data_IF_052175595347
#
_entry.id   IF_052175595347
#
_cell.length_a   1.000
_cell.length_b   1.000
_cell.length_c   1.000
_cell.angle_alpha   90.00
_cell.angle_beta   90.00
_cell.angle_gamma   90.00
#
_symmetry.space_group_name_H-M   'P 1'
#
loop_
_entity.id
_entity.type
_entity.pdbx_description
1 polymer ?
#
# COMPACT_ATOMS: atom_id res chain seq x y z
N UNK A 1 -56.57 68.80 29.90
CA UNK A 1 -56.82 67.66 29.82
C UNK A 1 -55.27 67.63 28.90
N UNK A 2 -54.48 66.37 29.69
CA UNK A 2 -53.21 66.20 29.61
C UNK A 2 -52.14 66.99 28.29
N UNK A 3 -51.03 67.54 28.72
CA UNK A 3 -50.61 68.04 28.54
C UNK A 3 -48.71 67.38 27.99
N UNK A 4 -47.97 67.67 26.71
CA UNK A 4 -46.92 66.87 26.60
C UNK A 4 -45.68 67.91 26.92
N UNK A 5 -44.57 67.59 27.71
CA UNK A 5 -43.22 68.01 28.08
C UNK A 5 -42.14 68.05 27.24
N UNK A 6 -41.46 68.94 26.64
CA UNK A 6 -40.23 69.05 26.27
C UNK A 6 -39.21 68.31 26.96
N UNK A 7 -38.18 67.71 26.62
CA UNK A 7 -36.78 67.47 27.05
C UNK A 7 -35.26 66.90 26.05
N UNK A 8 -34.20 67.28 25.81
CA UNK A 8 -33.21 67.15 25.42
C UNK A 8 -32.82 65.68 24.88
N UNK A 9 -31.42 65.80 24.14
CA UNK A 9 -30.53 64.76 23.31
C UNK A 9 -29.26 65.08 24.31
N UNK A 10 -28.89 64.47 24.81
CA UNK A 10 -27.58 63.90 25.07
C UNK A 10 -26.83 63.17 24.51
N UNK A 11 -25.65 63.51 24.39
CA UNK A 11 -24.25 62.71 23.83
C UNK A 11 -23.60 61.88 24.71
N UNK A 12 -24.17 60.33 24.54
CA UNK A 12 -23.50 59.06 24.87
C UNK A 12 -22.16 58.87 24.59
N UNK A 13 -20.92 59.15 25.28
CA UNK A 13 -19.33 58.80 24.59
C UNK A 13 -19.63 57.56 24.59
N UNK A 14 -19.63 56.82 23.89
CA UNK A 14 -18.69 54.86 23.71
C UNK A 14 -17.46 55.09 24.25
N UNK A 15 -17.36 54.56 25.42
CA UNK A 15 -15.66 54.18 25.80
C UNK A 15 -15.66 53.26 24.41
N UNK A 16 -14.62 52.79 23.70
CA UNK A 16 -13.61 51.40 23.24
C UNK A 16 -12.83 51.28 23.90
N UNK A 17 -12.89 50.19 24.54
CA UNK A 17 -11.51 49.20 25.11
C UNK A 17 -11.24 48.79 24.16
N UNK A 18 -9.83 49.10 23.93
CA UNK A 18 -8.86 48.20 23.13
C UNK A 18 -8.35 47.13 23.83
N UNK A 19 -9.04 45.66 23.94
CA UNK A 19 -8.37 44.94 24.01
C UNK A 19 -6.77 44.56 23.02
N UNK A 20 -5.65 45.17 24.01
CA UNK A 20 -4.63 44.95 23.09
C UNK A 20 -4.63 43.17 23.29
N UNK A 21 -5.02 42.47 22.28
CA UNK A 21 -4.31 41.13 21.69
C UNK A 21 -2.96 40.89 22.21
N UNK A 22 -2.19 41.01 22.95
CA UNK A 22 -0.79 40.70 22.74
C UNK A 22 -0.23 39.38 22.07
N UNK A 23 0.17 39.42 20.81
CA UNK A 23 0.57 38.74 19.72
C UNK A 23 1.36 37.95 20.58
N UNK A 24 1.09 36.52 20.91
CA UNK A 24 2.16 35.82 21.16
C UNK A 24 2.92 35.48 19.88
N UNK A 25 4.33 36.05 20.22
CA UNK A 25 5.05 35.75 18.96
C UNK A 25 5.03 34.54 18.94
N UNK A 26 4.63 33.77 17.99
CA UNK A 26 5.38 32.36 17.67
C UNK A 26 6.91 32.57 17.04
N UNK A 27 7.50 31.53 18.73
CA UNK A 27 8.76 31.65 17.85
C UNK A 27 9.42 31.46 16.28
N UNK A 28 10.54 31.94 16.10
CA UNK A 28 10.20 31.49 14.32
C UNK A 28 10.74 30.19 14.32
N UNK A 29 10.42 29.32 13.15
CA UNK A 29 10.29 27.96 13.09
C UNK A 29 11.93 27.86 13.12
N UNK A 30 12.21 27.03 14.43
CA UNK A 30 13.42 26.43 14.67
C UNK A 30 14.05 26.03 13.62
N UNK A 31 15.70 26.40 12.61
CA UNK A 31 16.35 25.25 11.32
C UNK A 31 16.48 23.98 11.52
N UNK A 32 15.60 23.28 10.97
CA UNK A 32 15.76 21.79 11.19
C UNK A 32 16.88 21.23 11.70
N UNK A 33 17.06 20.33 12.58
CA UNK A 33 18.45 20.04 13.25
C UNK A 33 18.60 18.75 12.81
N UNK A 34 19.79 17.85 12.86
CA UNK A 34 20.05 17.19 11.73
C UNK A 34 20.76 15.99 13.05
N UNK A 35 19.83 15.78 14.07
CA UNK A 35 20.78 15.48 15.22
C UNK A 35 20.52 13.85 15.18
N UNK A 36 20.98 12.85 15.83
CA UNK A 36 20.57 11.17 15.98
C UNK A 36 20.30 11.23 17.12
N UNK A 37 18.85 10.49 17.71
CA UNK A 37 18.91 10.03 18.92
C UNK A 37 19.05 8.36 18.86
N UNK A 38 19.96 8.05 19.49
CA UNK A 38 20.28 6.35 19.73
C UNK A 38 19.31 6.21 20.64
N UNK A 39 18.13 5.11 20.78
CA UNK A 39 17.30 4.07 21.43
C UNK A 39 18.36 3.09 22.32
N UNK A 40 18.14 3.38 23.77
CA UNK A 40 18.84 2.48 24.76
C UNK A 40 18.18 2.42 25.71
N UNK A 41 16.98 1.90 25.21
CA UNK A 41 15.84 0.84 26.32
C UNK A 41 14.37 0.50 25.24
N UNK A 42 13.73 -0.38 25.55
CA UNK A 42 12.72 -1.13 25.05
C UNK A 42 11.44 -0.84 25.49
N UNK A 43 11.81 0.19 26.87
CA UNK A 43 10.40 0.68 27.77
C UNK A 43 9.83 1.45 26.68
N UNK A 44 8.44 1.50 26.78
CA UNK A 44 7.44 2.79 26.61
C UNK A 44 7.49 4.01 27.40
N UNK A 45 7.90 4.89 27.26
CA UNK A 45 8.01 6.10 28.22
C UNK A 45 7.94 7.29 27.55
N UNK A 46 7.17 8.55 28.01
CA UNK A 46 7.21 9.33 27.57
C UNK A 46 9.01 10.68 27.89
N UNK A 47 9.28 11.05 26.52
CA UNK A 47 10.17 12.51 26.98
C UNK A 47 10.07 13.36 27.96
N UNK A 48 11.07 13.36 29.33
CA UNK A 48 10.85 14.96 30.40
C UNK A 48 10.41 16.20 29.60
N UNK A 49 11.05 16.64 28.92
CA UNK A 49 10.95 18.00 28.44
C UNK A 49 11.63 17.97 26.79
N UNK A 50 10.16 17.54 25.87
CA UNK A 50 9.96 17.58 24.41
C UNK A 50 10.78 19.24 23.84
N UNK A 51 12.06 18.58 23.37
CA UNK A 51 12.50 20.15 22.00
C UNK A 51 13.90 20.47 23.22
N UNK A 52 14.48 19.62 24.04
CA UNK A 52 15.49 20.43 24.43
C UNK A 52 16.58 19.62 24.07
N UNK A 53 16.70 18.39 23.32
CA UNK A 53 17.39 17.92 22.16
C UNK A 53 18.43 16.75 22.83
N UNK A 54 17.58 16.44 24.08
CA UNK A 54 18.00 15.12 24.72
C UNK A 54 16.47 14.77 24.70
N UNK A 55 16.75 13.13 24.57
CA UNK A 55 16.26 11.81 24.28
C UNK A 55 15.84 11.32 25.57
N UNK A 56 15.17 11.89 26.21
CA UNK A 56 15.56 11.47 28.11
C UNK A 56 14.07 11.40 28.69
N UNK A 57 13.66 9.79 28.70
CA UNK A 57 12.58 9.38 29.44
C UNK A 57 12.34 9.53 31.15
N UNK A 58 10.97 10.02 30.77
CA UNK A 58 10.94 9.77 32.89
C UNK A 58 9.36 8.61 32.73
N UNK A 59 10.12 7.84 33.86
CA UNK A 59 11.20 7.93 34.91
C UNK A 59 12.49 7.54 34.73
N UNK A 60 12.42 6.56 33.85
CA UNK A 60 13.62 5.84 33.63
C UNK A 60 15.09 6.59 33.59
N UNK A 61 14.99 7.96 32.92
CA UNK A 61 15.56 8.55 32.35
C UNK A 61 16.50 8.17 31.06
N UNK A 62 15.49 7.12 30.37
CA UNK A 62 16.35 6.22 28.76
C UNK A 62 16.22 6.95 27.79
N UNK A 63 16.47 6.73 26.81
CA UNK A 63 15.98 7.18 25.56
C UNK A 63 14.96 6.11 25.21
N UNK A 64 13.60 6.05 25.28
CA UNK A 64 13.20 5.31 24.52
C UNK A 64 12.40 5.87 23.01
N UNK A 65 12.02 4.77 22.48
CA UNK A 65 11.36 4.83 20.99
C UNK A 65 10.07 6.16 21.11
N UNK A 66 9.35 6.25 21.86
CA UNK A 66 8.63 7.52 22.04
C UNK A 66 9.02 8.84 21.95
N UNK A 67 9.60 8.65 23.55
CA UNK A 67 10.89 9.87 23.61
C UNK A 67 11.82 10.18 22.32
N UNK A 68 12.11 9.53 21.91
CA UNK A 68 12.91 9.95 20.89
C UNK A 68 12.10 10.50 19.29
N UNK A 69 10.88 10.28 19.52
CA UNK A 69 9.58 11.07 18.60
C UNK A 69 9.40 11.90 19.05
N UNK A 70 9.03 11.51 20.07
CA UNK A 70 8.52 13.19 20.93
C UNK A 70 9.24 14.03 20.48
N UNK A 71 10.84 14.30 21.29
CA UNK A 71 12.01 15.32 20.90
C UNK A 71 11.99 15.06 19.14
N UNK A 72 12.04 14.40 18.31
CA UNK A 72 11.96 14.72 16.98
C UNK A 72 10.68 15.44 16.44
N UNK A 73 9.79 15.17 16.72
CA UNK A 73 8.37 16.49 16.43
C UNK A 73 7.99 17.68 16.88
N UNK A 74 8.99 18.15 18.38
CA UNK A 74 9.23 19.38 19.01
C UNK A 74 10.78 19.94 17.76
N UNK A 75 11.61 19.69 17.65
CA UNK A 75 12.71 19.91 16.48
C UNK A 75 12.61 20.09 15.09
N UNK A 76 12.12 18.62 14.70
CA UNK A 76 11.93 18.76 13.21
C UNK A 76 13.12 18.27 12.72
N UNK A 77 13.34 16.87 12.12
CA UNK A 77 14.57 16.36 10.81
C UNK A 77 15.53 15.86 11.12
N UNK A 78 15.25 14.74 12.17
CA UNK A 78 16.25 14.19 12.97
C UNK A 78 16.15 12.94 12.39
N UNK A 79 17.07 12.06 12.91
CA UNK A 79 17.24 10.43 12.49
C UNK A 79 17.38 9.71 14.13
N UNK A 80 16.64 8.65 13.96
CA UNK A 80 16.58 7.96 15.37
C UNK A 80 16.92 6.63 14.94
N UNK A 81 17.53 6.22 15.07
CA UNK A 81 18.44 4.55 15.29
C UNK A 81 17.56 3.97 16.51
N UNK A 82 17.04 2.84 16.25
CA UNK A 82 16.05 1.88 16.82
C UNK A 82 16.97 0.76 16.76
N UNK A 83 17.50 0.20 17.86
CA UNK A 83 18.54 -1.67 17.64
C UNK A 83 17.74 -2.05 17.64
N UNK A 84 18.42 -3.53 17.70
CA UNK A 84 17.98 -4.88 17.73
C UNK A 84 17.10 -4.87 19.23
N UNK A 85 15.59 -5.13 18.90
CA UNK A 85 14.58 -4.98 20.17
C UNK A 85 13.18 -5.19 19.71
N UNK A 86 12.18 -5.22 20.68
CA UNK A 86 10.69 -5.75 20.77
C UNK A 86 10.90 -4.44 21.36
N UNK A 87 9.89 -3.25 21.55
CA UNK A 87 9.28 -1.91 21.58
C UNK A 87 7.67 -2.19 21.51
N UNK A 88 7.19 -2.42 22.81
CA UNK A 88 6.32 -2.95 23.12
C UNK A 88 5.54 -1.70 23.25
N UNK A 89 4.48 -0.95 22.81
CA UNK A 89 3.83 -0.03 23.79
C UNK A 89 3.35 -0.30 24.54
N UNK A 90 2.78 0.34 25.43
CA UNK A 90 2.02 0.03 26.97
C UNK A 90 1.39 1.41 27.98
N UNK A 91 1.29 2.60 27.32
CA UNK A 91 0.95 3.53 27.56
C UNK A 91 -0.45 3.86 26.42
N UNK A 92 -1.62 3.23 27.59
CA UNK A 92 -2.76 2.94 27.02
C UNK A 92 -3.20 4.63 26.82
N UNK A 93 -4.34 4.82 25.48
CA UNK A 93 -4.70 5.64 25.26
C UNK A 93 -5.16 5.80 23.65
N UNK A 94 -6.10 6.24 23.11
CA UNK A 94 -6.30 5.93 21.82
C UNK A 94 -7.18 7.57 20.92
N UNK A 95 -6.53 7.77 19.82
CA UNK A 95 -6.98 8.69 18.84
C UNK A 95 -6.06 10.33 19.73
N UNK A 96 -4.94 10.27 20.20
CA UNK A 96 -4.27 10.99 20.43
C UNK A 96 -3.42 11.34 19.49
N UNK A 97 -3.03 12.64 19.66
CA UNK A 97 -2.24 13.06 18.34
C UNK A 97 -0.57 13.94 18.42
N UNK A 98 -0.53 13.30 20.13
CA UNK A 98 1.06 14.70 20.46
C UNK A 98 1.88 13.24 21.18
N UNK A 99 1.44 12.12 20.18
CA UNK A 99 2.74 10.97 20.65
C UNK A 99 3.09 10.95 22.65
N UNK A 100 1.46 11.04 23.11
CA UNK A 100 1.78 11.25 24.86
C UNK A 100 1.27 9.67 25.09
N UNK A 101 0.61 8.95 24.28
CA UNK A 101 -0.15 7.76 24.35
C UNK A 101 -0.65 6.82 23.10
N UNK A 102 -0.73 5.86 23.32
CA UNK A 102 -1.25 5.02 22.49
C UNK A 102 -0.52 4.95 21.33
N UNK A 103 -0.67 5.05 19.82
CA UNK A 103 -0.16 5.11 18.75
C UNK A 103 1.86 6.24 19.25
N UNK A 104 2.12 5.47 18.42
CA UNK A 104 3.32 6.67 17.80
C UNK A 104 3.10 8.07 16.62
N UNK A 105 2.36 9.31 17.14
CA UNK A 105 2.29 10.43 16.10
C UNK A 105 3.77 10.91 15.55
N UNK A 106 3.63 10.71 14.25
CA UNK A 106 4.86 11.58 13.63
C UNK A 106 4.67 12.85 12.83
N UNK A 107 4.76 14.12 13.91
CA UNK A 107 4.42 15.40 13.40
C UNK A 107 5.25 16.28 12.57
N UNK A 108 6.35 15.64 12.72
CA UNK A 108 8.06 16.40 11.76
C UNK A 108 8.29 15.45 10.52
N UNK A 109 9.37 15.84 9.60
CA UNK A 109 10.54 15.04 9.48
C UNK A 109 10.95 14.20 10.01
N UNK A 110 11.11 13.28 9.55
CA UNK A 110 12.14 11.85 10.16
C UNK A 110 12.52 10.58 9.28
N UNK A 111 13.82 10.27 10.06
CA UNK A 111 14.53 9.15 9.32
C UNK A 111 14.77 8.43 10.78
N UNK A 112 13.94 7.49 10.25
CA UNK A 112 13.70 6.27 11.89
C UNK A 112 14.68 4.66 11.01
N UNK A 113 15.68 4.20 11.57
CA UNK A 113 16.52 3.11 11.53
C UNK A 113 16.45 1.82 12.14
N UNK A 114 15.54 0.95 11.80
CA UNK A 114 15.67 -0.36 12.45
C UNK A 114 17.01 -0.94 12.16
N UNK A 115 17.29 -1.91 13.30
CA UNK A 115 18.61 -2.65 12.48
C UNK A 115 18.36 -4.08 11.78
N UNK A 116 16.89 -3.78 11.53
CA UNK A 116 16.39 -5.16 10.04
C UNK A 116 15.19 -5.38 10.50
N UNK A 117 13.92 -5.72 9.64
CA UNK A 117 12.52 -6.22 9.61
C UNK A 117 12.48 -7.15 11.23
N UNK A 118 13.61 -8.68 10.69
CA UNK A 118 13.49 -9.60 11.38
C UNK A 118 14.00 -9.66 12.99
N UNK A 119 14.37 -7.83 13.24
CA UNK A 119 15.45 -7.77 14.56
C UNK A 119 15.28 -6.44 14.88
N UNK A 120 14.17 -5.99 14.30
CA UNK A 120 13.33 -4.60 15.42
C UNK A 120 11.98 -4.10 15.30
N UNK A 121 11.45 -4.68 16.05
CA UNK A 121 9.48 -4.27 16.09
C UNK A 121 9.57 -3.34 16.50
N UNK A 122 8.23 -2.43 16.25
CA UNK A 122 7.46 -2.33 17.02
C UNK A 122 5.89 -2.97 17.14
N UNK A 123 5.04 -3.10 18.46
CA UNK A 123 4.15 -3.61 18.73
C UNK A 123 3.36 -2.38 19.17
N UNK A 124 2.54 -2.53 18.76
CA UNK A 124 1.40 -1.47 19.50
C UNK A 124 0.64 -2.53 20.85
N UNK A 125 0.66 -3.68 20.62
CA UNK A 125 0.43 -4.91 21.87
C UNK A 125 -0.94 -4.43 22.65
N UNK A 126 -1.85 -4.60 21.24
CA UNK A 126 -3.59 -4.64 20.73
C UNK A 126 -4.40 -3.20 21.29
N UNK A 127 -3.26 -2.39 21.82
CA UNK A 127 -3.79 -0.93 22.58
C UNK A 127 -4.53 0.14 21.60
N UNK A 128 -4.06 0.26 20.28
CA UNK A 128 -4.45 1.32 19.49
C UNK A 128 -3.68 1.18 18.14
N UNK A 129 -3.88 2.26 16.92
CA UNK A 129 -2.41 1.75 15.97
C UNK A 129 -1.01 1.61 16.31
N UNK A 130 -0.38 1.45 15.21
CA UNK A 130 1.23 1.25 15.40
C UNK A 130 1.91 2.65 14.89
N UNK A 131 1.58 2.98 14.32
CA UNK A 131 1.99 4.79 13.80
C UNK A 131 1.17 5.70 13.38
N UNK A 132 1.02 7.00 13.45
CA UNK A 132 0.08 7.90 12.69
C UNK A 132 1.17 8.98 12.40
N UNK A 133 0.88 9.34 10.63
CA UNK A 133 1.84 10.26 10.46
C UNK A 133 0.84 10.99 9.96
N UNK A 134 0.80 12.00 10.92
CA UNK A 134 -0.18 13.23 11.16
C UNK A 134 0.30 14.11 9.80
N UNK A 135 2.02 14.65 9.81
CA UNK A 135 2.16 15.43 9.03
C UNK A 135 4.26 14.96 8.10
N UNK A 136 4.56 15.55 7.53
CA UNK A 136 6.13 15.58 6.98
C UNK A 136 6.34 14.50 6.01
N UNK A 137 7.82 14.62 6.07
CA UNK A 137 8.26 13.48 5.35
C UNK A 137 9.10 12.46 6.21
N UNK A 138 8.55 11.00 6.08
CA UNK A 138 9.07 10.43 7.28
C UNK A 138 9.46 8.90 6.39
N UNK A 139 10.96 8.90 6.78
CA UNK A 139 11.77 7.64 5.86
C UNK A 139 11.75 6.22 7.18
N UNK A 140 11.34 5.12 6.58
CA UNK A 140 11.45 4.27 7.79
C UNK A 140 12.34 3.23 7.24
N UNK A 141 13.06 2.07 7.70
CA UNK A 141 13.76 1.37 6.64
C UNK A 141 14.09 0.01 8.25
N UNK A 142 13.78 -1.41 7.78
CA UNK A 142 14.49 -1.83 8.76
C UNK A 142 13.66 -2.03 9.87
N UNK A 143 12.15 -2.17 9.82
CA UNK A 143 11.01 -2.26 11.09
C UNK A 143 10.46 -3.39 10.57
N UNK A 144 9.29 -4.47 11.58
CA UNK A 144 8.26 -4.83 11.71
C UNK A 144 7.11 -3.99 12.36
N UNK A 145 6.06 -3.71 11.75
CA UNK A 145 5.16 -2.92 12.48
C UNK A 145 3.88 -3.67 12.87
N UNK A 146 3.50 -4.25 13.73
CA UNK A 146 2.74 -5.04 14.39
C UNK A 146 1.95 -4.83 15.30
N UNK A 147 0.66 -5.84 15.56
CA UNK A 147 -0.59 -5.90 16.49
C UNK A 147 -1.06 -4.55 16.75
N UNK A 148 -1.36 -3.79 15.89
CA UNK A 148 -1.87 -2.72 15.98
C UNK A 148 -3.39 -2.84 15.71
N UNK A 149 -4.58 -2.47 16.88
CA UNK A 149 -5.78 -2.47 16.84
C UNK A 149 -6.35 -1.10 16.64
N UNK A 150 -6.90 -0.39 15.55
CA UNK A 150 -7.80 0.74 15.38
C UNK A 150 -8.99 0.47 15.62
N UNK A 151 -10.17 1.32 16.16
CA UNK A 151 -11.65 1.07 16.12
C UNK A 151 -11.78 1.88 14.57
N UNK A 152 -10.88 2.51 14.17
CA UNK A 152 -10.89 3.06 12.95
C UNK A 152 -10.58 2.37 11.40
N UNK A 153 -9.37 3.04 11.55
CA UNK A 153 -8.69 2.53 10.04
C UNK A 153 -7.25 2.81 10.15
N UNK A 154 -6.36 1.86 9.28
CA UNK A 154 -5.11 2.00 9.43
C UNK A 154 -4.53 0.90 10.69
N UNK A 155 -4.99 0.31 11.06
CA UNK A 155 -4.38 -0.61 12.02
C UNK A 155 -2.66 -0.57 12.54
N UNK A 156 -2.16 -0.98 11.57
CA UNK A 156 -0.41 -0.86 11.97
C UNK A 156 -0.35 0.34 11.28
N UNK A 157 -0.73 1.48 10.12
CA UNK A 157 -0.33 2.20 9.73
C UNK A 157 -1.14 3.33 9.31
N UNK A 158 -1.84 4.74 10.26
CA UNK A 158 -2.07 5.48 9.39
C UNK A 158 -0.96 6.88 8.29
N UNK A 159 -1.20 7.02 7.43
CA UNK A 159 -0.44 8.13 6.60
C UNK A 159 -1.50 9.27 5.93
N UNK A 160 -1.84 10.42 6.97
CA UNK A 160 -2.76 11.01 7.06
C UNK A 160 -2.55 12.05 5.81
N UNK A 161 -3.71 12.91 5.68
CA UNK A 161 -3.47 13.67 4.82
C UNK A 161 -2.19 14.78 4.70
N UNK A 162 -1.81 15.01 3.62
CA UNK A 162 -0.35 15.70 3.45
C UNK A 162 0.62 15.03 4.28
N UNK A 163 0.97 13.88 4.59
CA UNK A 163 2.03 12.94 4.81
C UNK A 163 2.32 12.60 3.92
N UNK A 164 3.50 11.80 3.90
CA UNK A 164 4.79 11.13 3.43
C UNK A 164 5.43 9.66 4.11
N UNK A 165 5.13 8.49 4.00
CA UNK A 165 5.78 7.60 3.89
C UNK A 165 6.65 7.27 3.12
N UNK A 166 7.85 6.86 3.37
CA UNK A 166 8.82 5.98 2.47
C UNK A 166 9.29 4.71 3.43
N UNK A 167 8.73 3.67 3.43
CA UNK A 167 9.11 2.23 4.24
C UNK A 167 9.95 1.52 3.16
N UNK A 168 10.95 0.92 3.62
CA UNK A 168 12.06 0.40 2.91
C UNK A 168 12.60 -1.02 3.95
N UNK A 169 12.58 -2.03 3.44
CA UNK A 169 12.68 -3.79 3.75
C UNK A 169 12.03 -3.55 5.53
N UNK A 170 10.67 -3.37 5.16
CA UNK A 170 9.95 -3.59 6.35
C UNK A 170 8.62 -4.35 6.66
N UNK A 171 8.04 -4.98 7.52
CA UNK A 171 7.05 -5.54 7.93
C UNK A 171 6.04 -5.08 8.06
N UNK A 172 4.73 -5.29 7.47
CA UNK A 172 3.47 -4.77 8.31
C UNK A 172 2.48 -5.78 8.47
N UNK A 173 2.31 -6.54 9.73
CA UNK A 173 1.76 -7.92 9.95
C UNK A 173 0.74 -7.84 11.19
N UNK A 174 -0.35 -8.44 11.38
CA UNK A 174 -1.02 -8.84 12.34
C UNK A 174 -1.73 -7.77 12.51
N UNK A 175 -2.25 -6.52 11.70
CA UNK A 175 -3.10 -5.81 12.25
C UNK A 175 -4.03 -5.60 12.10
N UNK A 176 -5.01 -4.65 12.24
CA UNK A 176 -6.26 -4.92 13.06
C UNK A 176 -7.08 -3.41 12.62
N UNK A 177 -7.92 -3.29 11.19
CA UNK A 177 -9.02 -2.28 11.79
C UNK A 177 -10.39 -2.49 11.56
N UNK A 178 -11.25 -2.02 12.03
CA UNK A 178 -12.47 -1.97 11.94
C UNK A 178 -13.05 -1.61 10.27
N UNK A 179 -12.72 -0.04 9.88
CA UNK A 179 -12.93 0.54 8.62
C UNK A 179 -11.81 0.02 7.60
N UNK A 180 -11.07 0.50 7.17
CA UNK A 180 -10.54 0.49 6.22
C UNK A 180 -8.63 0.46 6.47
N UNK A 181 -8.45 -0.16 5.72
CA UNK A 181 -6.49 -0.65 5.92
C UNK A 181 -5.90 -1.27 7.23
N UNK A 182 -6.66 -2.52 6.97
CA UNK A 182 -5.58 -3.49 8.69
C UNK A 182 -4.69 -2.91 8.77
N UNK A 183 -3.59 -3.13 7.90
CA UNK A 183 -2.19 -3.04 7.66
C UNK A 183 -2.38 -1.41 7.48
N UNK A 184 -2.43 -0.96 6.64
CA UNK A 184 -2.00 0.45 6.19
C UNK A 184 -3.16 1.02 6.05
N UNK A 185 -3.73 2.15 5.95
CA UNK A 185 -4.65 3.23 5.45
C UNK A 185 -3.40 4.21 4.83
N UNK A 186 -3.50 4.72 3.73
CA UNK A 186 -3.30 6.41 2.78
C UNK A 186 -3.73 7.31 2.53
N UNK A 187 -3.84 7.95 3.29
CA UNK A 187 -5.01 9.23 2.44
C UNK A 187 -3.76 10.20 1.90
N UNK A 188 -2.47 10.20 2.53
CA UNK A 188 -1.77 11.33 1.53
C UNK A 188 -0.56 10.17 0.73
N UNK A 189 0.48 10.26 0.81
CA UNK A 189 1.70 9.66 -0.06
C UNK A 189 2.35 8.58 0.48
N UNK A 190 2.21 7.08 0.15
CA UNK A 190 3.32 6.03 0.88
C UNK A 190 3.55 5.60 -0.49
N UNK A 191 5.13 5.01 0.16
CA UNK A 191 6.04 4.42 -1.04
C UNK A 191 6.31 3.04 -0.05
N UNK A 192 6.44 2.12 -0.52
CA UNK A 192 6.74 0.66 -0.02
C UNK A 192 8.01 0.28 -0.97
N UNK A 193 9.13 0.19 -0.43
CA UNK A 193 10.43 -0.69 -1.51
C UNK A 193 10.50 -1.97 -0.65
N UNK A 194 10.91 -3.00 -1.45
CA UNK A 194 10.82 -4.28 -0.68
C UNK A 194 10.84 -4.57 1.17
N UNK A 195 9.33 -4.53 0.41
CA UNK A 195 8.52 -4.50 1.75
C UNK A 195 7.18 -5.77 1.50
N UNK A 196 6.88 -6.00 2.90
CA UNK A 196 6.00 -7.06 3.02
C UNK A 196 5.10 -6.76 3.75
N UNK A 197 3.23 -6.48 3.43
CA UNK A 197 2.44 -6.73 4.00
C UNK A 197 1.47 -7.79 3.94
N UNK A 198 1.72 -8.19 5.44
CA UNK A 198 1.01 -9.70 5.92
C UNK A 198 2.51 -10.14 6.71
N UNK A 199 2.02 -11.33 7.47
CA UNK A 199 0.00 -12.13 7.29
C UNK A 199 -0.62 -11.71 8.13
N UNK A 200 -1.71 -11.41 7.67
CA UNK A 200 -2.76 -11.41 9.00
C UNK A 200 -3.07 -9.79 9.15
N UNK A 201 -3.25 -9.12 8.25
CA UNK A 201 -3.45 -7.64 8.30
C UNK A 201 -5.16 -7.92 8.17
N UNK A 202 -6.07 -7.67 8.83
CA UNK A 202 -7.79 -7.73 8.98
C UNK A 202 -8.18 -6.08 8.63
N UNK A 203 -9.24 -6.12 7.81
CA UNK A 203 -10.07 -4.94 7.95
C UNK A 203 -11.61 -5.61 7.89
N UNK A 204 -12.62 -4.40 9.06
CA UNK A 204 -13.71 -5.27 8.77
C UNK A 204 -14.73 -4.95 7.88
N UNK A 205 -13.85 -3.91 6.59
CA UNK A 205 -14.42 -2.98 5.33
C UNK A 205 -13.97 -3.27 3.88
N UNK A 206 -12.79 -2.97 3.88
CA UNK A 206 -11.81 -2.69 2.68
C UNK A 206 -10.05 -2.85 2.74
N UNK A 207 -9.78 -2.89 2.29
CA UNK A 207 -7.88 -3.27 2.53
C UNK A 207 -8.10 -4.01 3.26
N UNK A 208 -7.43 -5.66 3.32
CA UNK A 208 -7.26 -5.58 4.40
C UNK A 208 -5.76 -5.41 4.81
N UNK A 209 -4.70 -5.65 3.48
CA UNK A 209 -3.64 -5.13 3.97
C UNK A 209 -3.41 -3.76 3.83
N UNK A 210 -4.10 -2.92 2.57
CA UNK A 210 -3.78 -1.83 2.44
C UNK A 210 -4.95 -1.23 1.75
N UNK A 211 -4.95 0.30 2.33
CA UNK A 211 -6.26 1.23 1.68
C UNK A 211 -5.97 2.28 1.36
N UNK A 212 -5.95 2.41 -0.24
CA UNK A 212 -5.53 3.72 -0.90
C UNK A 212 -6.61 4.57 -0.67
N UNK A 213 -6.28 5.81 -0.57
CA UNK A 213 -7.39 7.19 -0.93
C UNK A 213 -6.09 8.23 -1.39
N UNK A 214 -5.30 8.17 -1.05
CA UNK A 214 -3.72 9.23 -1.55
C UNK A 214 -3.23 8.21 -2.35
N UNK A 215 -1.59 8.82 -3.10
CA UNK A 215 -1.06 8.23 -3.97
C UNK A 215 0.00 7.07 -3.40
N UNK A 216 0.15 5.73 -3.78
CA UNK A 216 0.43 4.61 -3.53
C UNK A 216 1.42 4.59 -4.49
N UNK A 217 2.78 3.68 -3.90
CA UNK A 217 4.16 3.03 -4.91
C UNK A 217 4.36 1.73 -4.25
N UNK A 218 3.96 0.77 -4.93
CA UNK A 218 4.75 -0.38 -4.15
C UNK A 218 5.70 -1.22 -5.30
N UNK A 219 6.87 -1.47 -5.25
CA UNK A 219 7.65 -1.29 -5.66
C UNK A 219 8.93 -2.93 -5.35
N UNK A 220 8.94 -3.81 -5.71
CA UNK A 220 9.72 -4.88 -4.93
C UNK A 220 8.71 -5.90 -3.76
N UNK A 221 7.54 -5.18 -3.94
CA UNK A 221 6.60 -5.17 -2.48
C UNK A 221 6.21 -6.65 -2.62
N UNK A 222 5.52 -7.25 -1.26
CA UNK A 222 4.63 -8.55 -1.33
C UNK A 222 3.94 -8.48 -0.67
N UNK A 223 2.56 -8.28 -0.74
CA UNK A 223 1.46 -8.38 -0.32
C UNK A 223 0.95 -9.40 -0.54
N UNK A 224 0.52 -10.31 1.13
CA UNK A 224 0.08 -11.45 1.18
C UNK A 224 -0.79 -11.35 2.44
N UNK A 225 -1.84 -12.57 2.31
CA UNK A 225 -2.38 -13.29 3.47
C UNK A 225 -3.07 -12.43 4.36
N UNK A 226 -4.11 -11.05 3.77
CA UNK A 226 -4.31 -10.45 4.15
C UNK A 226 -5.95 -10.50 3.73
N UNK A 227 -6.47 -10.25 4.99
CA UNK A 227 -8.33 -9.97 4.42
C UNK A 227 -8.79 -9.04 4.71
N UNK A 228 -9.96 -8.87 3.85
CA UNK A 228 -11.31 -8.33 4.64
C UNK A 228 -12.25 -8.44 4.67
N UNK A 229 -13.49 -8.05 5.12
CA UNK A 229 -14.59 -9.26 5.93
C UNK A 229 -15.11 -9.85 4.94
N UNK A 230 -15.36 -10.95 4.90
CA UNK A 230 -15.68 -12.33 4.04
C UNK A 230 -17.06 -12.06 3.70
N UNK A 231 -17.73 -11.38 4.22
CA UNK A 231 -19.65 -11.34 3.95
C UNK A 231 -19.90 -10.02 3.17
N UNK A 232 -19.20 -8.59 3.40
CA UNK A 232 -19.08 -7.33 3.17
C UNK A 232 -17.76 -7.07 2.20
N UNK A 233 -16.51 -7.22 2.70
CA UNK A 233 -14.83 -6.75 2.26
C UNK A 233 -14.83 -6.54 1.09
N UNK A 234 -13.55 -5.78 0.85
CA UNK A 234 -13.09 -4.85 -0.28
C UNK A 234 -11.69 -4.99 -0.46
N UNK A 235 -11.23 -5.99 -1.55
CA UNK A 235 -9.96 -5.59 -1.74
C UNK A 235 -9.43 -6.46 -0.56
N UNK A 236 -8.53 -7.66 -0.59
CA UNK A 236 -7.98 -8.56 0.77
C UNK A 236 -6.42 -7.84 0.63
N UNK A 237 -5.91 -7.40 -0.52
CA UNK A 237 -4.75 -7.04 -0.35
C UNK A 237 -4.79 -5.90 -0.73
N UNK A 238 -5.47 -5.11 -1.57
CA UNK A 238 -5.42 -3.59 -1.63
C UNK A 238 -7.18 -2.85 -2.19
N UNK A 239 -7.65 -2.51 -1.55
CA UNK A 239 -8.35 -1.25 -1.75
C UNK A 239 -8.26 -0.05 -2.22
N UNK A 240 -8.69 0.29 -3.75
CA UNK A 240 -8.04 1.66 -3.93
C UNK A 240 -8.89 2.66 -4.08
N UNK A 241 -8.66 4.32 -4.07
CA UNK A 241 -9.61 5.16 -4.39
C UNK A 241 -8.85 6.18 -5.39
N UNK A 242 -7.78 5.63 -5.09
CA UNK A 242 -6.04 6.87 -5.51
C UNK A 242 -5.55 6.34 -6.85
N UNK A 243 -4.38 7.22 -7.18
CA UNK A 243 -3.49 6.75 -8.33
C UNK A 243 -2.57 5.54 -7.47
N UNK A 244 -2.44 4.32 -8.11
CA UNK A 244 -1.68 3.27 -7.38
C UNK A 244 -0.57 2.97 -8.74
N UNK A 245 0.74 3.04 -8.32
CA UNK A 245 1.83 1.96 -9.19
C UNK A 245 2.07 1.12 -8.97
N UNK A 246 2.28 -0.34 -9.35
CA UNK A 246 2.75 -1.11 -8.70
C UNK A 246 4.12 -2.04 -10.05
N UNK A 247 5.00 -1.93 -9.21
CA UNK A 247 5.83 -2.46 -10.14
C UNK A 247 7.07 -4.00 -9.23
N UNK A 248 7.57 -5.04 -10.27
CA UNK A 248 8.31 -6.34 -9.21
C UNK A 248 7.35 -6.46 -8.32
N UNK A 249 6.44 -6.64 -8.16
CA UNK A 249 5.80 -6.68 -6.85
C UNK A 249 4.58 -7.71 -6.79
N UNK A 250 4.26 -8.86 -6.00
CA UNK A 250 3.64 -10.08 -5.48
C UNK A 250 2.47 -9.83 -4.71
N UNK A 251 1.19 -10.10 -5.01
CA UNK A 251 -0.19 -10.07 -4.57
C UNK A 251 -0.22 -12.01 -4.15
N UNK A 252 -0.59 -12.69 -3.36
CA UNK A 252 -0.53 -13.71 -2.92
C UNK A 252 -1.37 -14.07 -1.46
N UNK A 253 -2.45 -14.52 -2.19
CA UNK A 253 -3.46 -15.55 -0.76
C UNK A 253 -4.01 -14.03 -0.08
N UNK A 254 -4.54 -13.55 -0.81
CA UNK A 254 -5.33 -12.30 0.02
C UNK A 254 -6.59 -12.54 -0.67
N UNK A 255 -7.66 -12.15 0.95
CA UNK A 255 -9.10 -12.81 0.97
C UNK A 255 -9.72 -12.06 0.97
N UNK A 256 -11.14 -11.75 0.01
CA UNK A 256 -12.32 -10.67 0.49
C UNK A 256 -13.71 -11.05 0.18
N UNK A 257 -14.75 -10.37 -0.04
CA UNK A 257 -15.87 -10.49 -0.37
C UNK A 257 -15.82 -10.22 -1.75
N UNK A 258 -15.10 -9.39 -2.22
CA UNK A 258 -14.75 -8.47 -3.64
C UNK A 258 -13.35 -8.34 -3.78
N UNK A 259 -13.08 -8.77 -4.98
CA UNK A 259 -11.51 -8.09 -5.45
C UNK A 259 -10.73 -8.81 -4.68
N UNK A 260 -10.41 -10.37 -4.18
CA UNK A 260 -9.55 -10.99 -3.58
C UNK A 260 -8.06 -10.47 -3.18
N UNK A 261 -7.43 -10.01 -4.45
CA UNK A 261 -6.21 -9.13 -4.06
C UNK A 261 -6.49 -8.06 -4.09
N UNK A 262 -6.93 -7.40 -5.14
CA UNK A 262 -7.34 -6.11 -5.28
C UNK A 262 -8.79 -5.51 -5.55
N UNK A 263 -9.40 -4.20 -5.13
CA UNK A 263 -10.32 -4.02 -5.59
C UNK A 263 -10.50 -2.40 -5.96
N UNK A 264 -10.47 -2.16 -7.33
CA UNK A 264 -10.21 -0.90 -7.74
C UNK A 264 -11.74 -0.34 -7.69
N UNK A 265 -11.81 0.94 -6.85
CA UNK A 265 -13.22 1.82 -6.48
C UNK A 265 -12.86 3.41 -7.35
N UNK A 266 -13.19 3.22 -8.84
CA UNK A 266 -12.84 4.38 -9.64
C UNK A 266 -11.71 4.98 -9.39
N UNK A 267 -10.34 4.22 -8.60
CA UNK A 267 -8.99 4.80 -8.80
C UNK A 267 -8.31 4.61 -10.45
N UNK A 268 -7.15 4.49 -9.95
CA UNK A 268 -6.25 4.52 -10.94
C UNK A 268 -5.18 3.37 -11.04
N UNK A 269 -5.01 2.44 -11.73
CA UNK A 269 -3.68 1.37 -10.73
C UNK A 269 -3.25 1.30 -12.24
N UNK A 270 -1.85 1.04 -12.23
CA UNK A 270 -0.90 0.91 -12.80
C UNK A 270 -0.58 -0.61 -12.61
N UNK A 271 -0.02 -1.56 -13.41
CA UNK A 271 0.77 -3.00 -12.59
C UNK A 271 1.74 -3.24 -13.98
N UNK A 272 3.03 -2.87 -13.47
CA UNK A 272 4.30 -3.35 -14.60
C UNK A 272 4.96 -4.47 -13.67
N UNK A 273 5.40 -5.42 -14.37
CA UNK A 273 6.24 -6.73 -14.03
C UNK A 273 6.03 -7.58 -12.99
N UNK A 274 4.56 -7.84 -12.68
CA UNK A 274 3.81 -8.29 -11.23
C UNK A 274 2.88 -8.93 -11.16
N UNK A 275 3.21 -9.96 -10.31
CA UNK A 275 2.27 -11.04 -10.38
C UNK A 275 0.82 -10.95 -9.27
N UNK A 276 -0.11 -11.68 -9.56
CA UNK A 276 -1.53 -11.88 -8.99
C UNK A 276 -1.45 -13.41 -9.21
N UNK A 277 -1.07 -13.92 -7.55
CA UNK A 277 -1.69 -15.16 -7.03
C UNK A 277 -2.43 -15.76 -6.62
N UNK A 278 -3.61 -16.97 -6.50
CA UNK A 278 -3.93 -17.51 -5.55
C UNK A 278 -4.97 -16.30 -4.76
N UNK A 279 -5.70 -15.43 -5.17
CA UNK A 279 -5.97 -14.47 -4.15
C UNK A 279 -7.88 -14.97 -4.55
N UNK A 280 -8.26 -14.86 -3.55
CA UNK A 280 -9.74 -15.72 -3.13
C UNK A 280 -10.92 -14.18 -2.95
N UNK A 281 -12.08 -14.41 -3.92
CA UNK A 281 -13.25 -13.38 -3.89
C UNK A 281 -13.71 -14.55 -3.13
N UNK A 282 -14.99 -14.18 -2.17
CA UNK A 282 -16.18 -14.89 -1.52
C UNK A 282 -17.41 -14.30 -2.58
N UNK A 283 -17.50 -13.60 -3.24
CA UNK A 283 -18.02 -12.95 -4.32
C UNK A 283 -18.05 -13.10 -5.77
N UNK A 284 -17.00 -11.84 -5.70
CA UNK A 284 -16.55 -11.66 -7.58
C UNK A 284 -15.14 -11.27 -7.82
N UNK A 285 -15.21 -11.17 -8.68
CA UNK A 285 -13.36 -10.52 -8.85
C UNK A 285 -12.09 -11.20 -8.32
N UNK A 286 -11.78 -12.57 -8.58
CA UNK A 286 -11.04 -13.51 -7.64
C UNK A 286 -10.01 -12.91 -7.74
N UNK A 287 -9.06 -12.03 -8.24
CA UNK A 287 -7.79 -11.65 -8.23
C UNK A 287 -8.01 -9.95 -8.53
N UNK A 288 -8.68 -9.73 -9.51
CA UNK A 288 -8.93 -7.99 -9.14
C UNK A 288 -10.67 -7.85 -9.63
N UNK A 289 -11.12 -7.07 -8.67
CA UNK A 289 -12.49 -6.55 -9.24
C UNK A 289 -12.40 -5.21 -9.35
N UNK A 290 -12.48 -4.49 -10.85
CA UNK A 290 -12.25 -3.06 -11.22
C UNK A 290 -13.62 -2.66 -11.66
N UNK A 291 -13.99 -1.64 -10.02
CA UNK A 291 -15.66 -0.71 -10.21
C UNK A 291 -15.37 0.28 -10.84
N UNK A 292 -15.62 0.50 -12.20
CA UNK A 292 -15.56 1.90 -12.59
C UNK A 292 -14.27 2.52 -12.67
N UNK A 293 -12.97 1.90 -12.23
CA UNK A 293 -11.63 2.60 -11.87
C UNK A 293 -11.23 2.46 -13.78
N UNK A 294 -9.45 2.80 -13.33
CA UNK A 294 -8.81 2.37 -14.57
C UNK A 294 -8.09 1.17 -14.33
N UNK A 295 -7.78 0.34 -14.95
CA UNK A 295 -6.62 -0.73 -14.79
C UNK A 295 -5.68 -0.50 -15.99
N UNK A 296 -4.39 -0.04 -15.87
CA UNK A 296 -3.20 -0.46 -17.08
C UNK A 296 -2.04 -1.58 -16.28
N UNK A 297 -2.07 -2.60 -17.04
CA UNK A 297 -1.33 -3.76 -17.13
C UNK A 297 -0.45 -4.64 -18.10
N UNK A 298 0.62 -4.27 -17.33
CA UNK A 298 2.26 -4.64 -18.40
C UNK A 298 2.55 -5.50 -18.11
N UNK A 299 2.79 -6.42 -18.83
CA UNK A 299 4.03 -7.36 -18.21
C UNK A 299 3.42 -8.27 -17.03
N UNK A 300 2.28 -8.46 -16.69
CA UNK A 300 1.64 -8.94 -15.40
C UNK A 300 1.50 -10.77 -15.64
N UNK A 301 1.15 -11.44 -14.65
CA UNK A 301 1.09 -12.67 -14.48
C UNK A 301 -0.67 -12.75 -13.70
N UNK A 302 -1.39 -12.97 -14.03
CA UNK A 302 -2.58 -13.48 -13.38
C UNK A 302 -2.93 -14.43 -13.51
N UNK A 303 -2.98 -15.26 -12.14
CA UNK A 303 -3.36 -16.72 -12.29
C UNK A 303 -3.69 -17.26 -10.75
N UNK A 304 -4.50 -18.39 -11.24
CA UNK A 304 -4.60 -19.41 -9.94
C UNK A 304 -5.62 -18.72 -8.86
N UNK A 305 -6.15 -17.40 -9.15
CA UNK A 305 -7.17 -16.76 -8.57
C UNK A 305 -8.46 -17.38 -8.37
N UNK A 306 -9.66 -17.37 -7.07
CA UNK A 306 -10.66 -18.09 -7.13
C UNK A 306 -11.89 -17.44 -6.83
N UNK A 307 -13.51 -17.83 -7.58
CA UNK A 307 -14.43 -16.98 -6.44
C UNK A 307 -15.11 -17.95 -7.03
N UNK A 308 -16.16 -17.90 -5.83
CA UNK A 308 -17.37 -19.48 -5.93
C UNK A 308 -18.03 -20.07 -7.17
N UNK A 309 -18.63 -20.92 -7.29
CA UNK A 309 -19.59 -21.16 -8.41
C UNK A 309 -20.84 -19.84 -8.42
N UNK A 310 -21.18 -19.75 -9.67
CA UNK A 310 -21.70 -18.56 -9.81
C UNK A 310 -21.57 -17.27 -9.83
N UNK A 311 -20.08 -16.56 -9.59
CA UNK A 311 -19.23 -15.36 -9.56
C UNK A 311 -19.27 -15.05 -10.87
N UNK A 312 -18.82 -14.23 -10.81
CA UNK A 312 -18.07 -13.01 -12.19
C UNK A 312 -16.72 -13.19 -11.79
N UNK A 313 -15.67 -14.02 -12.80
CA UNK A 313 -15.03 -13.94 -13.39
C UNK A 313 -13.66 -14.25 -11.96
N UNK A 314 -12.84 -15.39 -11.72
CA UNK A 314 -11.86 -15.65 -11.06
C UNK A 314 -10.64 -14.87 -11.39
N UNK A 315 -10.11 -14.25 -12.54
CA UNK A 315 -9.11 -13.54 -12.86
C UNK A 315 -9.48 -11.85 -12.51
N UNK A 316 -10.01 -11.35 -13.79
CA UNK A 316 -10.29 -9.63 -13.49
C UNK A 316 -11.86 -10.16 -13.47
N UNK A 317 -12.35 -8.85 -12.71
CA UNK A 317 -13.85 -8.13 -13.04
C UNK A 317 -13.82 -6.73 -13.79
N UNK A 318 -14.40 -6.51 -15.08
CA UNK A 318 -14.13 -5.23 -14.86
C UNK A 318 -15.92 -4.49 -14.52
N UNK A 319 -16.64 -3.67 -14.11
CA UNK A 319 -17.95 -3.09 -14.30
C UNK A 319 -18.07 -1.84 -14.34
N UNK A 320 -19.17 -1.05 -14.22
CA UNK A 320 -19.51 0.38 -13.93
C UNK A 320 -18.89 1.23 -14.55
N UNK A 321 -18.46 1.02 -16.35
CA UNK A 321 -17.77 1.53 -17.18
C UNK A 321 -16.51 1.46 -17.34
N UNK A 322 -15.51 1.13 -16.13
CA UNK A 322 -14.35 0.97 -16.08
C UNK A 322 -13.36 0.53 -17.30
N UNK A 323 -12.09 0.97 -17.48
CA UNK A 323 -11.57 0.86 -18.12
C UNK A 323 -10.24 0.13 -18.34
N UNK A 324 -10.20 -1.46 -18.43
CA UNK A 324 -8.76 -1.91 -18.29
C UNK A 324 -7.94 -1.78 -19.47
N UNK A 325 -6.74 -1.78 -19.88
CA UNK A 325 -5.61 -1.99 -20.54
C UNK A 325 -5.00 -3.16 -20.42
N UNK A 326 -4.55 -3.84 -21.60
CA UNK A 326 -3.70 -5.16 -21.11
C UNK A 326 -3.13 -5.21 -22.15
N UNK A 327 -1.48 -5.47 -21.85
CA UNK A 327 -0.38 -5.14 -22.85
C UNK A 327 0.69 -6.48 -22.45
N UNK A 328 1.50 -7.18 -23.56
CA UNK A 328 2.37 -8.40 -22.84
C UNK A 328 1.90 -9.24 -22.07
N UNK A 329 0.65 -9.34 -21.15
CA UNK A 329 0.42 -10.06 -20.36
C UNK A 329 -0.53 -11.34 -19.94
N UNK A 330 -0.15 -12.27 -19.30
CA UNK A 330 -0.92 -13.62 -18.90
C UNK A 330 -2.00 -13.60 -17.81
N UNK A 331 -2.74 -14.10 -18.29
CA UNK A 331 -4.12 -14.78 -17.64
C UNK A 331 -4.34 -15.85 -18.24
N UNK A 332 -4.15 -17.22 -16.47
CA UNK A 332 -4.46 -18.25 -16.61
C UNK A 332 -4.87 -19.08 -16.30
N UNK A 333 -5.69 -20.51 -15.16
CA UNK A 333 -5.80 -21.13 -14.09
C UNK A 333 -6.30 -20.54 -13.13
N UNK A 334 -7.07 -19.08 -13.52
CA UNK A 334 -8.06 -18.45 -12.88
C UNK A 334 -9.62 -19.13 -12.46
N UNK A 335 -10.16 -19.12 -11.69
CA UNK A 335 -11.54 -20.02 -11.64
C UNK A 335 -12.59 -19.49 -11.19
N UNK A 336 -13.99 -19.79 -11.40
CA UNK A 336 -15.37 -19.74 -11.09
C UNK A 336 -15.34 -21.04 -10.34
N UNK A 337 -15.33 -21.21 -9.17
CA UNK A 337 -15.60 -22.81 -8.73
C UNK A 337 -14.52 -23.67 -9.43
N UNK A 338 -15.09 -24.80 -10.31
CA UNK A 338 -14.49 -25.50 -10.94
C UNK A 338 -14.00 -24.86 -12.85
N UNK A 339 -14.72 -24.02 -12.63
CA UNK A 339 -14.30 -23.35 -14.17
C UNK A 339 -13.45 -22.59 -14.38
N UNK A 340 -13.15 -22.69 -15.75
CA UNK A 340 -11.90 -21.86 -15.87
C UNK A 340 -12.35 -20.63 -16.36
N UNK A 341 -12.15 -19.11 -15.51
CA UNK A 341 -12.81 -17.91 -15.90
C UNK A 341 -11.52 -17.07 -15.48
N UNK A 342 -10.80 -16.30 -16.91
CA UNK A 342 -9.65 -15.46 -16.39
C UNK A 342 -10.38 -14.15 -16.29
N UNK A 343 -11.37 -13.68 -16.82
CA UNK A 343 -12.00 -12.07 -17.07
C UNK A 343 -13.41 -12.51 -17.52
N UNK A 344 -14.12 -11.09 -17.31
CA UNK A 344 -15.41 -10.87 -17.13
C UNK A 344 -15.16 -8.87 -17.64
N UNK A 345 -16.19 -8.84 -18.40
CA UNK A 345 -16.45 -7.39 -18.93
C UNK A 345 -15.52 -7.09 -20.20
N UNK A 346 -15.71 -6.04 -20.21
CA UNK A 346 -14.64 -5.26 -21.90
C UNK A 346 -12.96 -5.08 -20.78
N UNK A 347 -12.33 -5.75 -21.93
CA UNK A 347 -10.80 -5.67 -21.85
C UNK A 347 -10.15 -4.89 -23.32
N UNK A 348 -9.58 -4.06 -22.96
CA UNK A 348 -8.56 -3.26 -24.19
C UNK A 348 -7.21 -4.18 -24.35
N UNK A 349 -7.22 -5.40 -25.33
CA UNK A 349 -6.05 -5.18 -25.45
C UNK A 349 -5.06 -4.92 -26.28
N UNK A 350 -3.98 -4.19 -26.02
CA UNK A 350 -3.31 -3.73 -26.40
C UNK A 350 -2.29 -4.48 -27.13
N UNK A 351 -1.96 -5.43 -27.19
CA UNK A 351 -1.52 -6.86 -27.99
C UNK A 351 -0.57 -7.61 -27.00
N UNK A 352 -0.05 -8.77 -27.71
CA UNK A 352 0.75 -9.85 -27.22
C UNK A 352 0.06 -10.51 -25.81
N UNK A 353 -1.14 -10.70 -25.21
CA UNK A 353 -1.63 -11.12 -24.38
C UNK A 353 -1.79 -12.57 -24.65
N UNK A 354 -1.76 -13.29 -23.50
CA UNK A 354 -2.15 -14.28 -23.74
C UNK A 354 -3.11 -14.99 -22.40
N UNK A 355 -4.46 -15.14 -22.58
CA UNK A 355 -5.43 -15.53 -21.97
C UNK A 355 -6.71 -16.67 -22.40
N UNK A 356 -6.12 -17.44 -20.89
CA UNK A 356 -6.80 -18.63 -21.34
C UNK A 356 -8.42 -18.70 -21.36
N UNK A 357 -8.98 -18.85 -20.46
CA UNK A 357 -10.64 -18.62 -20.13
C UNK A 357 -10.99 -17.25 -20.67
N UNK A 358 -10.94 -16.73 -21.84
CA UNK A 358 -11.47 -15.71 -22.12
C UNK A 358 -13.61 -15.58 -22.08
N UNK A 359 -14.28 -16.52 -21.94
CA UNK A 359 -15.71 -16.99 -22.55
C UNK A 359 -16.44 -15.57 -21.91
N UNK A 360 -15.97 -14.98 -20.58
CA UNK A 360 -16.53 -13.50 -20.08
C UNK A 360 -16.18 -12.13 -20.24
N UNK A 361 -15.28 -12.31 -21.50
CA UNK A 361 -15.00 -10.96 -21.81
C UNK A 361 -14.94 -10.69 -22.89
N UNK A 362 -15.23 -9.29 -23.56
CA UNK A 362 -15.54 -8.81 -24.52
C UNK A 362 -13.91 -8.13 -24.53
N UNK A 363 -13.39 -9.15 -26.04
CA UNK A 363 -11.75 -8.27 -26.36
C UNK A 363 -11.72 -7.58 -27.27
N UNK A 364 -11.57 -6.55 -27.27
CA UNK A 364 -11.22 -5.54 -28.55
C UNK A 364 -9.66 -6.26 -29.02
N UNK A 365 -9.96 -7.25 -29.82
CA UNK A 365 -8.75 -8.24 -29.71
C UNK A 365 -8.07 -7.92 -30.67
N UNK A 366 -6.30 -7.37 -30.73
CA UNK A 366 -5.65 -7.36 -31.43
C UNK A 366 -4.90 -8.70 -31.46
N UNK A 367 -4.36 -9.32 -32.99
CA UNK A 367 -4.51 -10.27 -33.80
C UNK A 367 -2.62 -11.07 -33.14
N UNK A 368 -2.47 -10.56 -32.36
CA UNK A 368 -1.26 -10.70 -30.99
C UNK A 368 -1.92 -11.31 -30.08
N UNK A 369 -3.40 -11.63 -29.45
CA UNK A 369 -3.37 -12.09 -28.60
C UNK A 369 -3.42 -13.28 -28.69
N UNK A 370 -3.06 -14.19 -27.77
CA UNK A 370 -3.57 -15.70 -28.00
C UNK A 370 -4.48 -16.29 -26.77
N UNK A 371 -5.61 -16.94 -27.74
CA UNK A 371 -6.59 -17.30 -26.74
C UNK A 371 -6.75 -18.86 -26.65
N UNK A 372 -7.40 -19.15 -25.60
CA UNK A 372 -7.69 -20.62 -25.12
C UNK A 372 -6.06 -21.49 -25.19
N UNK A 373 -5.14 -20.82 -25.23
CA UNK A 373 -4.05 -22.31 -25.03
C UNK A 373 -3.55 -21.81 -23.57
N UNK A 374 -3.32 -22.89 -23.07
CA UNK A 374 -2.48 -23.15 -21.74
C UNK A 374 -1.14 -22.16 -21.60
N UNK A 375 -1.01 -21.93 -20.92
CA UNK A 375 0.36 -20.97 -20.30
C UNK A 375 1.37 -21.84 -20.00
N UNK A 376 1.05 -22.53 -19.63
CA UNK A 376 2.41 -23.86 -19.26
C UNK A 376 3.62 -23.14 -17.62
N UNK A 377 2.53 -22.28 -17.09
CA UNK A 377 3.20 -22.09 -15.82
C UNK A 377 3.14 -23.13 -14.65
N UNK A 378 4.56 -23.17 -13.55
CA UNK A 378 4.92 -23.94 -13.14
C UNK A 378 4.36 -23.85 -11.23
N UNK A 379 3.13 -22.88 -11.33
CA UNK A 379 2.92 -22.50 -9.65
C UNK A 379 3.90 -21.18 -9.09
N UNK A 380 3.52 -20.39 -8.48
CA UNK A 380 4.33 -19.71 -7.32
C UNK A 380 5.32 -20.01 -6.67
N UNK A 381 6.64 -19.53 -7.06
CA UNK A 381 8.08 -20.19 -6.94
C UNK A 381 8.67 -18.57 -5.97
N UNK A 382 9.89 -19.28 -4.95
CA UNK A 382 10.96 -18.25 -5.26
C UNK A 382 11.87 -18.14 -6.46
N UNK A 383 11.75 -17.57 -7.17
CA UNK A 383 12.57 -18.08 -8.84
C UNK A 383 13.87 -17.02 -9.03
N UNK A 384 14.32 -16.15 -8.03
CA UNK A 384 15.40 -15.43 -7.40
C UNK A 384 15.52 -13.72 -7.52
N UNK A 385 14.33 -13.98 -7.45
CA UNK A 385 13.83 -12.01 -7.84
C UNK A 385 13.40 -11.65 -6.81
N UNK A 386 13.07 -10.60 -6.35
CA UNK A 386 12.88 -9.69 -4.74
C UNK A 386 11.20 -10.17 -4.14
N UNK A 387 10.83 -10.90 -5.24
CA UNK A 387 9.09 -11.46 -4.97
C UNK A 387 9.44 -12.73 -5.90
N UNK A 388 8.42 -13.44 -4.82
CA UNK A 388 7.90 -14.77 -5.61
C UNK A 388 7.25 -14.68 -6.87
N UNK A 389 7.30 -15.62 -7.98
CA UNK A 389 6.65 -15.50 -9.34
C UNK A 389 6.57 -16.50 -9.79
N UNK A 390 5.47 -16.47 -10.88
CA UNK A 390 5.46 -17.75 -11.72
C UNK A 390 6.00 -18.12 -13.08
N UNK A 391 7.20 -18.72 -12.76
CA UNK A 391 8.09 -19.25 -13.79
C UNK A 391 7.16 -19.90 -15.15
N UNK A 392 7.70 -19.81 -16.30
CA UNK A 392 7.42 -20.55 -17.61
C UNK A 392 7.91 -21.54 -17.56
N UNK A 393 7.20 -22.93 -17.95
CA UNK A 393 7.41 -24.25 -18.26
C UNK A 393 8.61 -24.06 -19.42
N UNK A 394 9.23 -25.23 -19.94
CA UNK A 394 9.55 -25.56 -20.90
C UNK A 394 8.51 -25.82 -21.53
N UNK A 395 8.28 -25.07 -23.24
CA UNK A 395 7.31 -25.24 -24.54
C UNK A 395 5.96 -24.48 -23.93
N UNK A 396 6.27 -23.64 -23.47
CA UNK A 396 5.10 -22.85 -22.74
C UNK A 396 5.09 -22.07 -24.48
N UNK A 397 3.89 -21.72 -24.85
CA UNK A 397 3.73 -20.56 -25.84
C UNK A 397 3.76 -19.38 -25.63
N UNK A 398 4.32 -19.01 -24.10
CA UNK A 398 4.47 -17.70 -23.70
C UNK A 398 5.94 -16.90 -24.48
N UNK A 399 6.96 -18.48 -24.26
CA UNK A 399 8.38 -18.17 -24.78
C UNK A 399 8.61 -17.65 -25.86
N UNK A 400 9.61 -16.40 -25.75
CA UNK A 400 10.15 -15.97 -26.82
C UNK A 400 8.81 -15.41 -27.85
N UNK A 401 7.84 -15.27 -27.48
CA UNK A 401 6.58 -14.97 -28.46
C UNK A 401 6.64 -13.40 -29.22
N UNK A 402 6.92 -12.13 -27.79
CA UNK A 402 6.88 -11.00 -28.25
C UNK A 402 8.39 -10.16 -28.66
N UNK A 403 8.24 -10.00 -30.24
CA UNK A 403 9.22 -9.27 -30.94
C UNK A 403 9.93 -8.12 -30.09
N UNK A 404 11.36 -7.82 -30.14
CA UNK A 404 12.41 -6.72 -29.40
C UNK A 404 11.65 -5.91 -29.79
N UNK A 405 11.08 -5.06 -30.87
CA UNK A 405 10.62 -3.61 -31.29
C UNK A 405 9.18 -3.32 -30.64
N UNK A 406 8.85 -4.77 -30.02
CA UNK A 406 7.61 -4.46 -29.45
C UNK A 406 7.40 -4.63 -27.66
N UNK A 407 8.65 -5.40 -27.61
CA UNK A 407 8.80 -5.77 -26.14
C UNK A 407 8.90 -4.28 -25.07
N UNK A 408 7.48 -3.06 -25.12
CA UNK A 408 7.78 -2.29 -24.60
C UNK A 408 6.79 -2.34 -23.02
N UNK A 409 6.73 -1.03 -22.13
CA UNK A 409 5.52 -1.08 -21.30
C UNK A 409 4.99 -0.08 -21.60
N UNK A 410 4.11 0.65 -20.87
CA UNK A 410 3.26 1.84 -20.63
C UNK A 410 4.06 2.83 -21.88
N UNK A 411 3.43 4.03 -22.42
CA UNK A 411 3.86 4.70 -23.41
C UNK A 411 5.14 4.19 -24.30
N UNK A 412 5.28 2.86 -25.06
CA UNK A 412 5.98 2.31 -25.82
C UNK A 412 7.68 2.53 -25.30
N UNK A 413 7.67 2.72 -23.93
CA UNK A 413 9.14 2.86 -23.44
C UNK A 413 9.49 1.06 -23.29
N UNK A 414 11.06 1.02 -23.70
CA UNK A 414 11.48 -0.39 -23.79
C UNK A 414 11.53 -0.87 -22.40
N UNK A 415 10.98 -2.17 -22.17
CA UNK A 415 11.26 -3.12 -20.96
C UNK A 415 12.97 -3.30 -21.09
N UNK A 416 13.40 -3.36 -20.51
CA UNK A 416 15.01 -4.08 -19.96
C UNK A 416 14.93 -5.06 -18.47
N UNK A 417 13.71 -5.16 -17.91
CA UNK A 417 13.52 -6.34 -17.03
C UNK A 417 12.58 -7.08 -16.47
N UNK A 418 12.44 -8.20 -16.17
CA UNK A 418 11.42 -9.07 -15.77
C UNK A 418 10.92 -8.48 -14.15
N UNK A 419 9.91 -9.29 -13.45
CA UNK A 419 9.66 -8.87 -11.96
C UNK A 419 11.12 -8.99 -11.23
N UNK A 420 11.87 -10.22 -11.37
CA UNK A 420 13.21 -10.83 -10.91
C UNK A 420 14.19 -9.57 -10.82
N UNK A 421 14.19 -8.55 -12.34
CA UNK A 421 15.44 -8.02 -12.63
C UNK A 421 16.64 -8.71 -13.63
N UNK A 422 16.05 -9.64 -13.80
CA UNK A 422 16.54 -10.69 -15.14
C UNK A 422 16.76 -9.27 -16.35
N UNK A 423 17.74 -9.96 -17.27
CA UNK A 423 17.23 -9.12 -18.33
C UNK A 423 16.31 -9.67 -19.40
N UNK A 424 15.62 -8.80 -20.34
CA UNK A 424 14.54 -8.55 -21.13
C UNK A 424 14.86 -7.87 -21.64
N UNK A 425 14.80 -8.18 -23.53
CA UNK A 425 14.14 -9.39 -24.15
C UNK A 425 15.50 -10.67 -23.59
N UNK A 426 15.34 -11.87 -23.69
CA UNK A 426 16.36 -12.85 -23.46
C UNK A 426 15.52 -14.07 -24.36
N UNK A 427 17.03 -15.01 -24.63
CA UNK A 427 17.26 -16.03 -25.91
C UNK A 427 15.93 -17.26 -25.07
N UNK A 428 14.76 -17.51 -24.73
CA UNK A 428 14.18 -18.50 -23.65
C UNK A 428 14.45 -19.47 -24.32
N UNK A 429 14.60 -19.66 -25.45
CA UNK A 429 13.86 -20.99 -26.57
C UNK A 429 15.60 -21.71 -27.01
N UNK A 430 16.59 -20.76 -26.20
CA UNK A 430 17.78 -20.98 -27.16
C UNK A 430 18.14 -20.72 -28.86
N UNK A 431 17.39 -20.71 -28.95
CA UNK A 431 17.13 -20.61 -31.13
C UNK A 431 18.59 -19.46 -31.62
N UNK A 432 19.11 -18.11 -30.78
CA UNK A 432 20.00 -17.39 -30.88
C UNK A 432 19.27 -16.05 -31.19
N UNK A 433 18.32 -16.19 -31.17
CA UNK A 433 17.32 -14.91 -31.24
C UNK A 433 16.41 -14.11 -30.17
N UNK A 434 17.09 -13.48 -29.62
CA UNK A 434 16.13 -13.08 -28.18
C UNK A 434 14.72 -12.34 -28.44
N UNK A 435 13.71 -12.63 -27.65
CA UNK A 435 12.70 -11.63 -27.69
C UNK A 435 11.98 -11.71 -25.92
N UNK A 436 10.83 -11.45 -25.97
CA UNK A 436 10.33 -11.33 -24.38
C UNK A 436 9.13 -11.91 -24.46
N UNK A 437 9.29 -12.60 -23.52
CA UNK A 437 7.80 -13.40 -22.93
C UNK A 437 6.57 -12.70 -22.31
N UNK A 438 5.84 -13.52 -22.79
CA UNK A 438 4.20 -12.74 -22.04
C UNK A 438 4.17 -12.95 -20.55
N UNK A 439 4.22 -12.07 -20.34
CA UNK A 439 4.02 -11.92 -18.32
C UNK A 439 4.86 -11.28 -17.87
N UNK A 440 4.84 -11.85 -16.41
CA UNK A 440 5.97 -10.93 -15.39
C UNK A 440 7.52 -11.51 -15.58
N UNK A 441 7.74 -12.92 -16.17
CA UNK A 441 8.92 -13.35 -15.72
C UNK A 441 9.63 -13.55 -17.48
N UNK A 442 10.85 -13.60 -16.82
CA UNK A 442 11.46 -13.62 -18.51
C UNK A 442 12.33 -14.97 -18.74
N UNK A 443 12.42 -16.10 -19.15
CA UNK A 443 12.86 -17.51 -19.27
C UNK A 443 14.60 -17.03 -19.92
N UNK A 444 15.23 -17.24 -19.51
CA UNK A 444 16.73 -16.99 -19.99
C UNK A 444 17.58 -18.38 -20.15
N UNK A 445 18.39 -17.86 -21.63
CA UNK A 445 19.13 -19.27 -22.21
C UNK A 445 19.61 -20.28 -20.92
#
# INVERSE_FOLDING_TARGET
MQGKWTIAFSLGAALLLACTFTQANAAPPRAPSSATFTVNSVLDEVDANPGDGNCTSTPSKKCTLRAAIMENNALGGNTIVAPAGKYILSIAGQNEDNDASGDLDITANLVLKGAGAAKTTIDANSLDRVLHLVSGKTKISGITITNGVAPTSGGGVLVASGAKLTLNNGVVTGNVATFTGGGILNAGTLTLKRTTVGTGNYSGLAGGGIGNQGTLKLIKSFVTSNSANFNAGYGGGLYNEGPVFINASTFFHDESNEGGAIRNSGGTITLLNSTLAANTAYVEGGAIYNAGGTLNLFNVTIAENGAPSGASAGGILNTGGGMVHLKNSLLDLNRVGVVSDDCEGVLNSQGYNLIFGASGCTLNADATTILGISSGIGGIANNGGPTPTEALQSGSVAIDYIPVAKCTENQNKSLRQDQRGKPRPADGDGNGKPKCDIGAYEVQP
#
